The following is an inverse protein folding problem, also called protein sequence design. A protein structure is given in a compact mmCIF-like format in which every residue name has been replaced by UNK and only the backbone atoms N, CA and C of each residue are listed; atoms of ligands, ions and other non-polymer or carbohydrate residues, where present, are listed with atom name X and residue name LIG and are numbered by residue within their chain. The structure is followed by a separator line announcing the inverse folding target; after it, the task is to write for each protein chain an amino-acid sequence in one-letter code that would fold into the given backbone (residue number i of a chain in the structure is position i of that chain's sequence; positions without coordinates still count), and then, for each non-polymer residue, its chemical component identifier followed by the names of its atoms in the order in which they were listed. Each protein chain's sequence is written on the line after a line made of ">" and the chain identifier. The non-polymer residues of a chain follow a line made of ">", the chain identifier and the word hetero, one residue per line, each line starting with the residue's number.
data_IF_753904007810
#
_entry.id   IF_753904007810
#
_cell.length_a   1.000
_cell.length_b   1.000
_cell.length_c   1.000
_cell.angle_alpha   90.00
_cell.angle_beta   90.00
_cell.angle_gamma   90.00
#
_symmetry.space_group_name_H-M   'P 1'
#
loop_
_entity.id
_entity.type
_entity.pdbx_description
1 polymer ?
#
# COMPACT_ATOMS: atom_id res chain seq x y z
N UNK A 1 -9.57 22.50 -9.33
CA UNK A 1 -11.12 21.73 -8.55
C UNK A 1 -10.76 21.31 -7.11
N UNK A 2 -11.52 21.72 -5.94
CA UNK A 2 -11.15 20.81 -4.83
C UNK A 2 -12.30 19.78 -4.87
N UNK A 3 -11.88 18.76 -5.21
CA UNK A 3 -13.06 17.35 -4.60
C UNK A 3 -12.98 16.90 -3.28
N UNK A 4 -13.85 17.98 -2.42
CA UNK A 4 -13.45 17.40 -1.48
C UNK A 4 -14.73 16.08 -1.36
N UNK A 5 -14.12 14.72 -1.25
CA UNK A 5 -14.85 13.76 -0.86
C UNK A 5 -15.68 13.69 0.12
N UNK A 6 -17.08 13.73 -0.08
CA UNK A 6 -17.96 14.04 0.76
C UNK A 6 -18.21 12.26 1.64
N UNK A 7 -16.96 11.58 2.44
CA UNK A 7 -17.56 10.37 2.90
C UNK A 7 -18.78 10.32 3.77
N UNK A 8 -19.55 9.67 3.49
CA UNK A 8 -20.64 9.18 4.91
C UNK A 8 -19.87 8.39 5.82
N UNK A 9 -19.89 8.78 6.41
CA UNK A 9 -19.39 8.74 8.28
C UNK A 9 -19.26 7.58 8.52
N UNK A 10 -18.32 6.48 7.88
CA UNK A 10 -18.50 4.82 8.09
C UNK A 10 -17.82 4.86 9.34
N UNK A 11 -18.86 4.68 10.90
CA UNK A 11 -18.83 4.55 11.69
C UNK A 11 -18.35 2.86 12.57
N UNK A 12 -17.73 2.49 11.95
CA UNK A 12 -17.07 1.31 12.23
C UNK A 12 -15.88 1.01 11.47
N UNK A 13 -14.92 0.58 12.61
CA UNK A 13 -13.07 0.66 12.29
C UNK A 13 -13.39 -1.00 11.90
N UNK A 14 -13.60 -1.29 10.37
CA UNK A 14 -13.42 -2.70 10.30
C UNK A 14 -11.78 -3.42 10.68
N UNK A 15 -11.74 -4.41 10.99
CA UNK A 15 -10.59 -4.88 11.38
C UNK A 15 -10.32 -5.67 10.20
N UNK A 16 -8.90 -6.15 9.73
CA UNK A 16 -8.34 -7.28 8.81
C UNK A 16 -7.59 -6.52 7.97
N UNK A 17 -7.27 -7.70 6.50
CA UNK A 17 -6.92 -6.83 5.33
C UNK A 17 -7.72 -6.16 4.43
N UNK A 18 -8.03 -5.29 4.26
CA UNK A 18 -8.67 -4.18 3.61
C UNK A 18 -8.47 -3.51 2.46
N UNK A 19 -8.93 -3.33 1.07
CA UNK A 19 -8.64 -2.72 0.26
C UNK A 19 -9.88 -1.59 -0.45
N UNK A 20 -9.53 -0.34 0.04
CA UNK A 20 -10.49 0.66 -0.55
C UNK A 20 -10.88 1.55 -1.46
N UNK A 21 -11.78 1.16 -2.47
CA UNK A 21 -11.90 1.94 -3.67
C UNK A 21 -10.99 3.15 -4.19
N UNK A 22 -10.66 3.89 -2.98
CA UNK A 22 -10.11 4.45 -3.31
C UNK A 22 -8.36 4.67 -3.88
N UNK A 23 -7.88 3.80 -2.92
CA UNK A 23 -6.74 3.19 -3.33
C UNK A 23 -6.88 2.32 -4.49
N UNK A 24 -7.73 2.03 -5.03
CA UNK A 24 -8.01 0.90 -6.27
C UNK A 24 -8.34 2.11 -7.51
N UNK A 25 -8.59 3.29 -7.46
CA UNK A 25 -9.00 4.08 -8.30
C UNK A 25 -7.68 4.94 -8.35
N UNK A 26 -6.86 5.47 -7.31
CA UNK A 26 -5.47 5.28 -7.26
C UNK A 26 -4.42 4.94 -8.06
N UNK A 27 -4.38 3.44 -8.11
CA UNK A 27 -3.73 2.11 -9.09
C UNK A 27 -4.56 2.63 -10.44
N UNK A 28 -5.56 2.85 -10.88
CA UNK A 28 -5.77 2.92 -11.83
C UNK A 28 -5.65 3.82 -12.41
N UNK A 29 -6.11 5.03 -12.27
CA UNK A 29 -4.92 6.27 -12.52
C UNK A 29 -3.29 6.44 -12.69
N UNK A 30 -2.48 5.46 -12.06
CA UNK A 30 -1.22 5.29 -12.04
C UNK A 30 -1.14 4.27 -13.51
N UNK A 31 -1.84 3.51 -13.45
CA UNK A 31 -2.00 2.93 -14.74
C UNK A 31 -1.94 3.52 -16.05
N UNK A 32 -3.03 4.16 -15.96
CA UNK A 32 -3.53 5.15 -17.29
C UNK A 32 -2.54 6.20 -17.59
N UNK A 33 -1.78 6.80 -16.56
CA UNK A 33 -0.62 7.55 -16.73
C UNK A 33 0.68 6.70 -17.22
N UNK A 34 1.07 5.90 -16.64
CA UNK A 34 2.01 5.09 -17.40
C UNK A 34 1.44 3.29 -16.74
N UNK A 35 1.88 2.65 -17.60
CA UNK A 35 1.48 0.87 -17.21
C UNK A 35 2.24 0.24 -16.04
N UNK A 36 1.17 -0.32 -15.10
CA UNK A 36 1.53 -0.77 -14.10
C UNK A 36 2.29 -1.69 -14.66
N UNK A 37 3.26 -2.65 -13.91
CA UNK A 37 3.92 -3.67 -14.46
C UNK A 37 2.92 -4.75 -13.51
N UNK A 38 2.79 -6.01 -13.93
CA UNK A 38 1.97 -7.02 -12.90
C UNK A 38 2.85 -7.16 -11.72
N UNK A 39 3.96 -7.48 -11.85
CA UNK A 39 4.50 -7.30 -10.70
C UNK A 39 4.87 -6.20 -9.79
N UNK A 40 3.89 -5.01 -10.08
CA UNK A 40 4.32 -3.83 -9.08
C UNK A 40 2.88 -4.11 -8.39
N UNK A 41 1.63 -4.42 -9.52
CA UNK A 41 0.28 -4.51 -9.10
C UNK A 41 0.38 -5.98 -7.63
N UNK A 42 0.53 -7.15 -8.16
CA UNK A 42 1.29 -7.92 -7.29
C UNK A 42 1.51 -8.09 -6.04
N UNK A 43 2.66 -6.91 -5.75
CA UNK A 43 3.78 -6.60 -4.97
C UNK A 43 2.71 -5.96 -4.12
N UNK A 44 1.58 -4.97 -4.60
CA UNK A 44 1.19 -3.91 -3.66
C UNK A 44 0.21 -4.33 -3.21
N UNK A 45 -0.74 -5.26 -3.53
CA UNK A 45 -1.61 -6.71 -3.02
C UNK A 45 -1.32 -7.19 -1.90
N UNK A 46 -0.28 -7.91 -2.36
CA UNK A 46 0.92 -8.82 -1.15
C UNK A 46 0.99 -7.33 -0.07
N UNK A 47 1.11 -6.33 0.09
CA UNK A 47 1.66 -5.21 1.11
C UNK A 47 0.34 -5.09 2.12
N UNK A 48 -0.57 -5.05 1.08
CA UNK A 48 -2.14 -5.28 1.97
C UNK A 48 -1.78 -5.87 2.88
N UNK A 49 -1.39 -7.19 2.57
CA UNK A 49 -1.69 -8.72 3.47
C UNK A 49 -1.01 -8.14 4.72
N UNK A 50 0.45 -7.35 5.04
CA UNK A 50 1.13 -7.01 5.67
C UNK A 50 1.45 -5.89 6.51
N UNK A 51 0.59 -4.91 6.37
CA UNK A 51 0.11 -3.72 6.77
C UNK A 51 -0.66 -3.47 8.05
N UNK A 52 -0.68 -2.74 8.93
CA UNK A 52 -1.34 -2.87 10.05
C UNK A 52 -2.72 -1.60 9.61
N UNK A 53 -3.80 -0.74 10.44
CA UNK A 53 -4.79 -0.58 10.55
C UNK A 53 -4.48 1.38 9.33
N UNK A 54 -3.46 1.67 9.59
CA UNK A 54 -2.71 2.69 9.09
C UNK A 54 -2.06 2.45 7.97
N UNK A 55 -1.94 1.40 7.29
CA UNK A 55 -0.85 1.34 5.97
C UNK A 55 0.21 0.78 6.34
N UNK A 56 0.88 1.29 8.27
CA UNK A 56 2.20 1.14 8.20
C UNK A 56 2.75 -0.92 7.56
N UNK A 57 3.94 -0.71 7.01
CA UNK A 57 4.39 -2.37 7.30
C UNK A 57 4.84 -2.59 8.52
N UNK A 58 5.47 -4.12 8.94
CA UNK A 58 6.01 -4.25 10.42
C UNK A 58 7.37 -3.61 10.24
N UNK A 59 8.19 -3.28 11.82
CA UNK A 59 9.18 -2.58 11.50
C UNK A 59 10.29 -3.52 10.92
N UNK A 60 10.17 -4.71 11.20
CA UNK A 60 11.06 -5.38 9.99
C UNK A 60 10.98 -5.99 9.49
N UNK A 61 9.92 -5.95 8.15
CA UNK A 61 9.49 -5.87 7.28
C UNK A 61 10.62 -5.86 6.35
N UNK A 62 10.71 -7.72 5.38
CA UNK A 62 11.76 -8.29 4.42
C UNK A 62 10.99 -8.80 3.33
N UNK A 63 11.53 -7.88 2.22
CA UNK A 63 11.15 -8.45 0.97
C UNK A 63 10.72 -10.05 0.39
N UNK A 64 12.12 -10.69 1.17
CA UNK A 64 12.14 -12.30 1.10
C UNK A 64 11.28 -12.84 1.47
N UNK A 65 10.23 -12.19 2.71
CA UNK A 65 9.11 -13.13 3.58
C UNK A 65 8.06 -13.02 2.47
N UNK A 66 7.78 -11.63 2.41
CA UNK A 66 6.60 -11.94 0.55
C UNK A 66 6.45 -13.03 0.13
N UNK A 67 8.31 -12.77 -0.83
CA UNK A 67 8.48 -14.00 -1.73
C UNK A 67 8.20 -15.64 -1.74
N UNK A 68 8.72 -15.81 -0.09
CA UNK A 68 8.56 -17.17 0.88
C UNK A 68 7.10 -17.30 0.72
N UNK A 69 6.08 -16.53 1.21
CA UNK A 69 4.75 -16.42 1.77
C UNK A 69 3.83 -16.59 0.32
N UNK A 70 4.12 -15.94 -1.05
CA UNK A 70 3.42 -16.04 -2.11
C UNK A 70 3.91 -16.90 -2.68
N UNK A 71 4.94 -17.66 -3.00
CA UNK A 71 5.22 -18.49 -4.17
C UNK A 71 6.14 -17.57 -4.96
N UNK A 72 5.83 -16.22 -5.08
CA UNK A 72 6.42 -15.39 -6.29
C UNK A 72 8.02 -15.35 -6.16
N UNK A 73 8.90 -15.36 -6.89
CA UNK A 73 10.37 -15.08 -7.20
C UNK A 73 10.61 -13.62 -6.38
N UNK A 74 11.54 -13.83 -5.56
CA UNK A 74 11.92 -12.51 -5.16
C UNK A 74 12.31 -11.31 -6.30
N UNK A 75 13.04 -11.71 -7.09
CA UNK A 75 13.54 -10.70 -8.10
C UNK A 75 12.24 -10.08 -8.95
N UNK A 76 11.12 -10.67 -8.93
CA UNK A 76 9.86 -10.36 -9.50
C UNK A 76 8.64 -9.45 -7.78
N UNK A 77 8.93 -9.67 -6.71
CA UNK A 77 8.53 -9.17 -5.73
C UNK A 77 9.47 -7.57 -5.36
N UNK A 78 10.61 -7.77 -5.60
CA UNK A 78 12.06 -6.53 -5.37
C UNK A 78 11.90 -5.56 -6.59
N UNK A 79 11.84 -5.90 -7.83
CA UNK A 79 11.37 -5.17 -8.37
C UNK A 79 9.87 -4.47 -8.21
N UNK A 80 8.95 -5.58 -8.50
CA UNK A 80 7.59 -4.68 -8.19
C UNK A 80 7.33 -4.12 -7.26
N UNK A 81 8.41 -3.62 -5.93
CA UNK A 81 8.47 -3.15 -4.49
C UNK A 81 9.18 -1.91 -4.85
N UNK A 82 10.02 -1.59 -5.86
CA UNK A 82 10.95 -0.42 -6.55
C UNK A 82 10.24 -0.11 -6.89
N UNK A 83 9.14 -0.58 -8.01
CA UNK A 83 8.08 0.37 -8.82
C UNK A 83 6.76 0.85 -7.64
N UNK A 84 6.21 0.41 -6.89
CA UNK A 84 5.39 0.68 -6.20
C UNK A 84 6.47 2.08 -5.35
N UNK A 85 7.82 1.90 -5.11
CA UNK A 85 8.22 2.99 -3.94
C UNK A 85 8.19 4.10 -5.15
N UNK A 86 8.67 4.29 -6.27
CA UNK A 86 8.93 5.31 -7.59
C UNK A 86 7.57 5.89 -7.94
N UNK A 87 6.78 5.24 -7.60
CA UNK A 87 5.39 5.67 -8.23
C UNK A 87 4.78 6.05 -7.10
N UNK A 88 5.05 6.04 -5.70
CA UNK A 88 4.79 6.82 -4.57
C UNK A 88 3.48 5.90 -3.94
N UNK A 89 2.96 4.66 -4.49
CA UNK A 89 2.59 3.83 -3.96
C UNK A 89 2.57 2.90 -2.64
N UNK A 90 3.63 3.20 -2.42
CA UNK A 90 4.57 2.92 -1.17
C UNK A 90 5.52 4.12 -0.55
N UNK A 91 5.36 4.28 0.60
CA UNK A 91 6.41 5.10 1.14
C UNK A 91 7.59 4.81 2.07
N UNK A 92 8.80 5.92 2.17
CA UNK A 92 9.36 5.45 3.63
C UNK A 92 8.86 6.49 4.53
N UNK A 93 8.86 6.10 5.65
CA UNK A 93 8.02 6.85 6.58
C UNK A 93 9.54 7.05 8.23
N UNK A 94 9.87 8.24 8.64
CA UNK A 94 10.33 7.88 9.61
C UNK A 94 9.59 7.49 10.72
N UNK A 95 10.35 6.65 11.70
CA UNK A 95 9.03 6.60 13.44
C UNK A 95 10.37 5.88 14.66
N UNK A 96 10.91 7.37 14.77
CA UNK A 96 11.75 7.06 16.07
C UNK A 96 13.23 7.20 15.05
N UNK A 97 14.07 6.11 15.78
CA UNK A 97 15.26 6.72 14.88
C UNK A 97 15.53 5.62 13.77
N UNK A 98 14.47 5.23 13.57
CA UNK A 98 14.53 4.08 11.75
C UNK A 98 13.62 4.42 11.06
N UNK A 99 13.54 3.85 9.58
CA UNK A 99 12.72 4.29 8.65
C UNK A 99 11.59 3.11 8.54
N UNK A 100 10.43 3.18 8.38
CA UNK A 100 9.21 2.12 8.33
C UNK A 100 9.36 2.11 6.66
N UNK A 101 8.26 1.12 6.04
CA UNK A 101 7.46 1.65 4.90
C UNK A 101 5.73 1.65 4.80
N UNK A 102 5.12 2.36 4.07
CA UNK A 102 3.79 2.29 4.43
C UNK A 102 3.16 2.61 2.97
N UNK A 103 1.80 2.01 3.29
CA UNK A 103 0.93 2.05 1.76
C UNK A 103 0.45 3.83 1.98
N UNK A 104 0.64 4.66 0.91
CA UNK A 104 0.22 5.73 0.70
C UNK A 104 -1.23 5.73 0.92
N UNK A 105 -1.83 6.93 1.51
CA UNK A 105 -3.39 7.10 1.76
C UNK A 105 -4.17 6.18 2.55
N UNK A 106 -3.29 5.10 2.95
CA UNK A 106 -3.90 3.91 3.68
C UNK A 106 -4.60 4.33 5.04
N UNK A 107 -4.37 4.97 5.44
CA UNK A 107 -5.07 6.27 6.66
C UNK A 107 -6.17 6.73 6.82
N UNK A 108 -5.82 7.27 5.06
CA UNK A 108 -7.05 8.62 4.75
C UNK A 108 -8.28 7.27 4.03
N UNK A 109 -8.46 6.80 4.05
CA UNK A 109 -9.44 5.74 3.26
C UNK A 109 -10.24 4.56 4.59
N UNK A 110 -8.67 4.14 5.33
CA UNK A 110 -9.54 3.63 6.46
C UNK A 110 -10.32 4.54 7.11
N UNK A 111 -9.96 6.04 7.73
CA UNK A 111 -10.65 6.89 8.27
C UNK A 111 -9.84 6.48 9.73
N UNK A 112 -8.54 6.29 9.63
CA UNK A 112 -7.88 5.94 10.86
C UNK A 112 -6.39 7.48 10.89
N UNK A 113 -6.23 8.12 9.89
CA UNK A 113 -6.02 9.76 10.27
C UNK A 113 -7.06 10.06 10.82
N UNK A 114 -6.18 11.03 12.16
CA UNK A 114 -6.65 12.06 12.89
C UNK A 114 -6.75 13.23 11.91
#
# INVERSE_FOLDING_TARGET
>A
MNTQMNFSQQNFKVHGVKFFDGLLNIVKLENERKELPSSALATYILLHFECNDIGMLPREFQIMDLAKKSGIPYTTIYTGFQVCLERRLVKETPVGNRTVYEVVDYALYNHTAA
#
